data_IF_888989975984
#
_entry.id   IF_888989975984
#
_cell.length_a   1.000
_cell.length_b   1.000
_cell.length_c   1.000
_cell.angle_alpha   90.00
_cell.angle_beta   90.00
_cell.angle_gamma   90.00
#
_symmetry.space_group_name_H-M   'P 1'
#
loop_
_entity.id
_entity.type
_entity.pdbx_description
1 polymer ?
#
# COMPACT_ATOMS: atom_id res chain seq x y z
N UNK A 1 1.66 -6.47 -10.52
CA UNK A 1 2.08 -7.63 -10.03
C UNK A 1 1.79 -9.00 -9.94
N UNK A 2 0.49 -9.28 -9.28
CA UNK A 2 -0.15 -10.82 -9.01
C UNK A 2 0.35 -11.45 -10.39
N UNK A 3 0.44 -10.68 -11.43
CA UNK A 3 0.15 -11.91 -12.89
C UNK A 3 1.45 -11.25 -13.90
N UNK A 4 1.90 -10.12 -13.55
CA UNK A 4 3.59 -10.16 -14.42
C UNK A 4 4.80 -10.24 -13.67
N UNK A 5 4.81 -10.41 -12.07
CA UNK A 5 5.63 -10.77 -11.00
C UNK A 5 5.74 -11.11 -10.39
N UNK A 6 4.87 -12.26 -9.94
CA UNK A 6 4.50 -13.09 -8.43
C UNK A 6 5.55 -13.40 -7.62
N UNK A 7 6.95 -12.98 -8.35
CA UNK A 7 8.22 -13.08 -7.44
C UNK A 7 7.84 -12.32 -6.13
N UNK A 8 7.91 -11.30 -6.79
CA UNK A 8 7.75 -10.12 -6.04
C UNK A 8 6.27 -9.74 -5.21
N UNK A 9 5.75 -10.65 -4.87
CA UNK A 9 4.52 -10.53 -4.18
C UNK A 9 4.64 -11.56 -3.16
N UNK A 10 5.02 -10.99 -1.60
CA UNK A 10 5.17 -11.98 -0.51
C UNK A 10 3.89 -12.18 0.08
N UNK A 11 3.18 -13.42 -0.15
CA UNK A 11 2.14 -13.88 0.48
C UNK A 11 1.96 -14.66 1.84
N UNK A 12 2.75 -15.31 2.05
CA UNK A 12 3.55 -15.93 2.94
C UNK A 12 4.90 -16.01 3.46
N UNK A 13 5.31 -16.27 4.47
CA UNK A 13 6.85 -16.69 5.42
C UNK A 13 7.24 -17.74 5.11
N UNK A 14 5.72 -18.64 5.97
CA UNK A 14 5.84 -19.45 6.26
C UNK A 14 5.44 -21.00 4.65
N UNK A 15 6.26 -21.79 4.02
CA UNK A 15 5.36 -21.91 2.95
C UNK A 15 4.27 -22.84 3.76
N UNK A 16 2.76 -22.96 2.90
CA UNK A 16 1.53 -23.19 3.14
C UNK A 16 1.11 -22.63 4.07
N UNK A 17 1.51 -21.58 4.60
CA UNK A 17 0.33 -20.41 6.01
C UNK A 17 -0.43 -19.39 5.50
N UNK A 18 -0.44 -19.33 3.91
CA UNK A 18 -1.11 -18.55 3.64
C UNK A 18 -1.19 -16.86 4.11
N UNK A 19 -0.35 -16.82 5.23
CA UNK A 19 -0.26 -15.51 5.69
C UNK A 19 1.27 -15.03 6.06
N UNK A 20 0.76 -13.44 6.41
CA UNK A 20 2.14 -13.22 7.16
C UNK A 20 2.35 -12.75 8.87
N UNK A 21 2.57 -13.06 9.77
CA UNK A 21 2.21 -13.24 10.71
C UNK A 21 3.17 -12.26 11.81
N UNK A 22 2.54 -10.99 12.17
CA UNK A 22 3.33 -9.83 12.60
C UNK A 22 2.99 -10.04 13.99
N UNK A 23 4.33 -9.82 14.94
CA UNK A 23 3.67 -9.77 16.51
C UNK A 23 5.51 -10.69 16.92
N UNK A 24 5.59 -11.04 18.35
CA UNK A 24 6.41 -11.30 19.38
C UNK A 24 6.37 -12.53 18.86
N UNK A 25 7.66 -13.08 18.54
CA UNK A 25 7.53 -14.44 18.10
C UNK A 25 7.39 -15.08 16.72
N UNK A 26 6.52 -14.24 16.23
CA UNK A 26 5.93 -14.36 14.94
C UNK A 26 6.79 -14.72 13.16
N UNK A 27 6.61 -14.14 12.14
CA UNK A 27 7.17 -14.22 11.33
C UNK A 27 8.54 -12.92 10.82
N UNK A 28 7.74 -12.06 11.52
CA UNK A 28 8.00 -10.79 11.83
C UNK A 28 7.92 -9.85 13.35
N UNK A 29 8.83 -9.50 14.02
CA UNK A 29 8.12 -8.88 15.21
C UNK A 29 7.33 -7.85 15.04
N UNK A 30 7.49 -6.79 13.93
CA UNK A 30 7.30 -5.37 13.64
C UNK A 30 6.83 -5.37 12.07
N UNK A 31 5.99 -4.48 11.45
CA UNK A 31 5.81 -4.24 10.95
C UNK A 31 7.41 -3.92 9.59
N UNK A 32 7.70 -2.49 10.33
CA UNK A 32 8.97 -1.88 9.91
C UNK A 32 10.07 -3.06 9.45
N UNK A 33 9.85 -4.66 10.44
CA UNK A 33 10.89 -5.32 9.75
C UNK A 33 10.62 -5.65 8.37
N UNK A 34 9.21 -6.13 8.32
CA UNK A 34 8.69 -6.27 6.89
C UNK A 34 8.85 -5.74 5.94
N UNK A 35 9.03 -4.48 6.32
CA UNK A 35 8.92 -3.47 5.02
C UNK A 35 10.21 -3.19 4.74
N UNK A 36 11.46 -3.35 5.77
CA UNK A 36 13.04 -3.22 5.77
C UNK A 36 13.69 -4.71 4.86
N UNK A 37 12.86 -6.10 5.19
CA UNK A 37 13.15 -7.04 4.56
C UNK A 37 12.48 -6.86 3.14
N UNK A 38 11.81 -6.62 2.73
CA UNK A 38 11.31 -6.17 1.66
C UNK A 38 11.45 -5.72 0.45
N UNK A 39 12.25 -4.16 1.09
CA UNK A 39 12.81 -3.63 0.63
C UNK A 39 14.31 -4.48 0.00
N UNK A 40 14.95 -5.12 0.78
CA UNK A 40 16.56 -6.29 0.94
C UNK A 40 16.01 -7.10 -0.14
N UNK A 41 15.37 -7.65 0.06
CA UNK A 41 14.60 -8.75 -0.85
C UNK A 41 14.17 -8.81 -2.19
N UNK A 42 13.64 -8.17 -2.29
CA UNK A 42 12.20 -7.73 -3.48
C UNK A 42 12.56 -6.50 -4.53
N UNK A 43 12.88 -5.47 -3.89
CA UNK A 43 13.47 -4.32 -4.29
C UNK A 43 14.97 -4.37 -4.83
N UNK A 44 14.81 -4.09 -6.23
CA UNK A 44 16.96 -4.27 -7.32
C UNK A 44 17.42 -3.19 -6.57
N UNK A 45 18.97 -3.66 -6.38
CA UNK A 45 19.85 -2.91 -5.59
C UNK A 45 20.03 -1.51 -6.33
N UNK A 46 19.88 -1.43 -7.13
CA UNK A 46 19.88 0.30 -7.53
C UNK A 46 18.82 0.85 -7.64
N UNK A 47 17.69 0.59 -7.06
CA UNK A 47 15.76 1.23 -5.79
C UNK A 47 16.43 1.54 -4.52
N UNK A 48 17.43 0.86 -3.90
CA UNK A 48 17.43 0.26 -2.58
C UNK A 48 17.31 1.55 -1.73
N UNK A 49 18.72 2.25 -2.14
CA UNK A 49 18.96 3.54 -1.73
C UNK A 49 18.23 4.97 -2.72
N UNK A 50 17.32 4.23 -3.10
CA UNK A 50 16.56 5.36 -3.60
C UNK A 50 15.57 6.07 -2.81
N UNK A 51 15.50 7.84 -2.68
CA UNK A 51 15.03 8.43 -1.82
C UNK A 51 13.50 8.68 -1.90
N UNK A 52 13.48 8.61 -3.02
CA UNK A 52 11.85 8.01 -3.99
C UNK A 52 10.78 7.35 -3.04
N UNK A 53 11.57 6.21 -2.60
CA UNK A 53 10.79 5.24 -2.38
C UNK A 53 9.84 5.28 -0.85
N UNK A 54 8.46 4.68 -1.48
CA UNK A 54 6.99 5.25 -0.51
C UNK A 54 6.90 3.42 -0.24
N UNK A 55 5.82 3.67 1.10
CA UNK A 55 5.02 2.51 1.38
C UNK A 55 3.94 2.53 1.17
N UNK A 56 2.82 2.43 0.37
CA UNK A 56 1.40 2.67 0.19
C UNK A 56 0.88 1.27 1.16
N UNK A 57 -0.05 1.81 1.62
CA UNK A 57 -0.74 0.65 2.39
C UNK A 57 -2.58 1.43 2.65
N UNK A 58 -2.63 0.53 3.45
CA UNK A 58 -4.54 0.87 3.89
C UNK A 58 -4.26 1.23 5.35
N UNK A 59 -5.27 1.91 5.64
CA UNK A 59 -5.58 2.52 6.89
C UNK A 59 -5.31 1.63 7.78
N UNK A 60 -5.86 0.54 7.98
CA UNK A 60 -5.82 -0.23 9.06
C UNK A 60 -4.48 -0.97 9.91
N UNK A 61 -3.61 -1.38 8.63
CA UNK A 61 -1.84 -1.67 9.10
C UNK A 61 -1.51 -0.77 9.86
N UNK A 62 -1.55 0.86 9.38
CA UNK A 62 -0.81 2.06 10.18
C UNK A 62 -1.46 2.37 11.48
N UNK A 63 -2.98 2.18 11.68
CA UNK A 63 -3.41 2.10 13.02
C UNK A 63 -3.28 1.33 13.70
N UNK A 64 -3.15 0.30 13.11
CA UNK A 64 -2.35 -1.08 14.48
C UNK A 64 -1.21 -0.79 14.53
N UNK A 65 -0.47 -0.37 14.11
CA UNK A 65 0.93 0.17 14.33
C UNK A 65 0.90 0.93 15.64
N UNK A 66 0.20 2.04 15.31
CA UNK A 66 0.26 3.19 16.35
C UNK A 66 -1.05 3.23 17.21
N UNK A 67 -1.79 2.56 17.11
CA UNK A 67 -2.88 2.31 18.39
C UNK A 67 -2.29 1.98 19.80
N UNK A 68 -1.40 1.07 19.79
CA UNK A 68 -0.66 0.58 21.45
C UNK A 68 0.59 1.84 21.51
N UNK A 69 0.98 2.98 20.89
CA UNK A 69 1.30 3.99 21.44
C UNK A 69 0.66 5.21 21.90
N UNK A 70 -0.60 5.02 21.20
CA UNK A 70 -1.72 6.19 21.60
C UNK A 70 -2.29 5.93 22.49
N UNK A 71 -2.87 4.55 22.87
CA UNK A 71 -3.87 3.93 23.97
C UNK A 71 -3.03 3.58 25.06
N UNK A 72 -1.75 4.19 25.89
CA UNK A 72 -0.74 4.46 26.48
C UNK A 72 -0.95 5.60 27.56
N UNK A 73 -1.14 6.25 28.88
CA UNK A 73 -0.74 7.01 29.28
C UNK A 73 0.46 7.00 29.29
N UNK A 74 1.21 8.10 29.07
CA UNK A 74 2.55 8.39 29.01
C UNK A 74 2.93 10.02 29.76
N UNK A 75 4.49 9.86 30.38
CA UNK A 75 4.95 11.26 30.83
C UNK A 75 4.44 12.23 30.10
N UNK A 76 4.48 13.47 30.23
CA UNK A 76 4.23 14.38 29.45
C UNK A 76 5.30 14.72 28.27
N UNK A 77 6.47 14.42 28.50
CA UNK A 77 8.03 14.04 27.82
C UNK A 77 7.87 13.35 26.43
N UNK A 78 6.84 11.92 27.23
CA UNK A 78 7.06 10.77 25.87
C UNK A 78 6.18 11.20 25.24
N UNK A 79 4.90 11.81 25.52
CA UNK A 79 3.46 12.09 24.72
C UNK A 79 4.03 12.86 23.30
N UNK A 80 5.10 14.11 24.06
CA UNK A 80 5.08 14.86 22.61
C UNK A 80 6.11 14.21 22.08
N UNK A 81 6.82 13.04 22.47
CA UNK A 81 7.52 12.05 21.25
C UNK A 81 6.79 11.41 20.54
N UNK A 82 5.58 10.41 21.04
CA UNK A 82 4.16 9.72 20.37
C UNK A 82 3.69 10.64 19.31
N UNK A 83 3.44 11.98 19.93
CA UNK A 83 2.94 12.79 19.02
C UNK A 83 4.18 13.14 17.59
N UNK A 84 5.16 13.33 18.13
CA UNK A 84 5.82 13.86 16.32
C UNK A 84 6.16 12.12 16.16
N UNK A 85 6.37 11.00 16.76
CA UNK A 85 6.67 9.28 15.72
C UNK A 85 5.47 9.26 15.46
N UNK A 86 3.78 10.03 15.67
CA UNK A 86 2.83 9.83 15.17
C UNK A 86 2.64 10.48 13.77
N UNK A 87 3.27 11.48 13.68
CA UNK A 87 2.72 12.26 13.23
C UNK A 87 3.58 12.41 11.69
N UNK A 88 4.59 11.60 12.00
CA UNK A 88 5.56 11.45 10.50
C UNK A 88 5.24 10.27 9.64
N UNK A 89 4.55 9.41 10.26
CA UNK A 89 3.57 8.22 9.60
C UNK A 89 4.88 7.88 8.64
N UNK A 90 5.79 6.46 9.11
CA UNK A 90 6.99 5.87 8.41
C UNK A 90 6.39 4.28 8.65
N UNK A 91 6.92 3.68 7.86
CA UNK A 91 6.67 2.28 7.94
C UNK A 91 8.07 1.79 7.27
N UNK A 92 9.27 1.21 7.67
CA UNK A 92 10.32 0.25 7.25
C UNK A 92 11.75 1.87 7.04
N UNK A 93 11.43 2.89 8.05
CA UNK A 93 12.00 4.44 7.46
C UNK A 93 11.80 4.75 5.93
N UNK A 94 11.08 4.47 5.59
CA UNK A 94 10.32 5.17 4.70
C UNK A 94 8.95 5.51 4.80
N UNK A 95 8.99 6.62 3.82
CA UNK A 95 7.50 7.23 4.20
C UNK A 95 5.99 6.50 4.29
N UNK A 96 5.01 6.48 4.57
CA UNK A 96 3.71 5.99 4.43
C UNK A 96 3.19 6.87 3.74
N UNK A 97 2.04 6.29 2.76
CA UNK A 97 1.37 6.93 1.61
C UNK A 97 -0.08 5.84 2.32
N UNK A 98 -1.11 7.10 2.73
CA UNK A 98 -2.35 5.94 2.78
C UNK A 98 -3.43 6.15 1.58
N UNK A 99 -3.68 5.06 0.55
CA UNK A 99 -4.63 4.88 -0.10
C UNK A 99 -6.11 4.67 -0.23
N UNK A 100 -7.02 5.69 -0.12
CA UNK A 100 -8.32 4.91 -0.15
C UNK A 100 -8.54 3.53 -0.60
N UNK A 101 -9.70 2.77 -0.15
CA UNK A 101 -9.82 1.63 -0.72
C UNK A 101 -8.61 0.37 -1.22
N UNK A 102 -7.49 1.24 -0.40
CA UNK A 102 -6.45 -0.32 -0.35
C UNK A 102 -6.63 -1.37 0.77
N UNK A 103 -6.28 -2.61 0.04
CA UNK A 103 -6.57 -3.61 0.65
C UNK A 103 -5.74 -3.58 2.00
N UNK A 104 -6.88 -3.90 3.35
CA UNK A 104 -6.86 -3.21 4.79
C UNK A 104 -5.32 -4.34 5.33
N UNK A 105 -5.43 -5.39 4.92
CA UNK A 105 -3.93 -6.21 5.25
C UNK A 105 -2.46 -6.53 4.26
N UNK A 106 -2.60 -5.64 3.84
CA UNK A 106 -1.66 -5.55 2.69
C UNK A 106 -1.09 -4.12 2.91
N UNK A 107 0.61 -4.43 1.72
CA UNK A 107 1.51 -2.82 1.21
C UNK A 107 1.78 -3.02 0.09
N UNK A 108 2.40 -2.21 -0.22
CA UNK A 108 2.98 -1.93 -1.54
C UNK A 108 4.22 -0.92 -1.33
N UNK A 109 5.85 -1.57 -1.75
CA UNK A 109 6.80 -0.38 -1.76
C UNK A 109 7.21 -0.28 -2.97
N UNK A 110 7.06 0.92 -3.37
CA UNK A 110 7.35 1.16 -5.16
C UNK A 110 7.88 3.19 -4.43
N UNK A 111 7.90 3.61 -5.76
CA UNK A 111 7.73 5.08 -5.99
C UNK A 111 6.75 5.25 -6.65
N UNK A 112 6.15 6.75 -6.17
CA UNK A 112 4.65 7.04 -6.57
C UNK A 112 5.02 7.51 -8.46
N UNK A 113 5.62 7.61 -8.82
CA UNK A 113 6.36 7.97 -10.61
C UNK A 113 6.53 6.75 -11.01
N UNK A 114 6.59 5.68 -10.35
CA UNK A 114 6.31 3.87 -10.94
C UNK A 114 5.19 3.95 -11.14
N UNK A 115 4.06 4.28 -11.34
CA UNK A 115 2.57 3.86 -10.94
C UNK A 115 2.13 4.97 -12.19
N UNK A 116 1.61 4.54 -13.22
CA UNK A 116 0.91 4.88 -14.44
C UNK A 116 -0.17 4.71 -14.37
N UNK A 117 -0.80 5.43 -15.11
CA UNK A 117 -2.36 5.61 -16.04
C UNK A 117 -2.24 6.13 -17.53
N UNK A 118 -2.75 4.81 -18.23
CA UNK A 118 -2.88 5.45 -19.80
C UNK A 118 -4.03 5.39 -20.45
N UNK A 119 -4.38 6.23 -21.03
CA UNK A 119 -5.87 5.98 -21.45
C UNK A 119 -5.99 6.14 -23.40
N UNK A 120 -6.16 5.54 -23.79
CA UNK A 120 -6.24 5.36 -25.17
C UNK A 120 -6.71 6.91 -25.91
N UNK A 121 -5.87 7.56 -26.43
CA UNK A 121 -6.19 8.97 -27.43
C UNK A 121 -7.64 8.62 -28.08
N UNK A 122 -8.27 10.01 -27.94
CA UNK A 122 -9.58 9.68 -28.81
C UNK A 122 -10.90 8.83 -28.35
N UNK A 123 -10.67 8.20 -27.78
CA UNK A 123 -11.85 7.01 -27.10
C UNK A 123 -12.56 7.42 -25.81
N UNK A 124 -12.60 8.56 -25.09
CA UNK A 124 -13.89 9.02 -24.27
C UNK A 124 -14.71 9.45 -25.48
N UNK A 125 -16.06 8.99 -25.22
CA UNK A 125 -17.40 9.01 -25.70
C UNK A 125 -18.08 9.17 -24.30
N UNK A 126 -19.33 10.23 -24.90
CA UNK A 126 -19.99 10.64 -24.17
C UNK A 126 -21.63 10.06 -24.69
N UNK A 127 -22.63 9.52 -24.25
CA UNK A 127 -23.78 9.92 -24.54
C UNK A 127 -25.07 10.19 -23.24
N UNK A 128 -25.68 11.50 -23.77
CA UNK A 128 -26.97 11.70 -22.90
C UNK A 128 -28.45 11.79 -23.41
N UNK A 129 -28.95 10.81 -22.61
CA UNK A 129 -30.25 10.35 -23.20
C UNK A 129 -31.79 10.79 -22.37
N UNK A 130 -32.20 11.55 -22.78
CA UNK A 130 -33.71 12.27 -21.36
C UNK A 130 -34.78 10.68 -21.34
N UNK A 131 -34.40 10.25 -20.62
CA UNK A 131 -35.08 8.74 -20.36
C UNK A 131 -36.78 9.07 -19.64
N UNK A 132 -37.68 9.57 -20.26
CA UNK A 132 -38.82 9.95 -20.12
C UNK A 132 -39.88 8.52 -19.49
N UNK A 133 -39.12 7.35 -19.73
CA UNK A 133 -40.01 5.84 -18.63
C UNK A 133 -39.26 6.21 -17.22
N UNK A 134 -37.96 6.78 -17.09
CA UNK A 134 -38.22 7.13 -15.16
C UNK A 134 -38.10 8.32 -14.81
N UNK A 135 -38.35 9.27 -15.53
CA UNK A 135 -38.33 10.99 -15.66
C UNK A 135 -36.96 11.03 -15.13
N UNK A 136 -36.02 11.17 -16.02
CA UNK A 136 -34.72 11.37 -15.74
C UNK A 136 -33.66 11.17 -16.90
N UNK A 137 -32.51 12.64 -16.72
CA UNK A 137 -31.49 12.35 -17.66
C UNK A 137 -30.69 11.21 -17.79
N UNK A 138 -30.48 10.23 -18.39
CA UNK A 138 -29.22 9.39 -18.36
C UNK A 138 -27.91 9.38 -19.34
N UNK A 139 -26.82 9.82 -18.13
CA UNK A 139 -25.70 10.00 -19.03
C UNK A 139 -24.72 8.59 -18.57
N UNK A 140 -24.01 8.38 -20.05
CA UNK A 140 -23.13 7.59 -20.26
C UNK A 140 -21.71 7.94 -20.60
N UNK A 141 -20.85 7.43 -19.68
CA UNK A 141 -19.42 8.28 -20.21
C UNK A 141 -18.69 6.75 -20.60
N UNK A 142 -17.78 6.39 -21.91
CA UNK A 142 -16.95 5.36 -21.63
C UNK A 142 -15.22 6.13 -21.80
N UNK A 143 -14.14 5.43 -21.44
CA UNK A 143 -12.61 5.87 -21.92
C UNK A 143 -12.61 4.32 -22.06
N UNK A 144 -11.42 4.07 -22.43
CA UNK A 144 -10.44 2.93 -22.47
C UNK A 144 -9.39 3.64 -22.14
N UNK A 145 -8.73 2.74 -20.74
CA UNK A 145 -7.89 3.56 -19.79
C UNK A 145 -6.85 1.87 -19.32
N UNK A 146 -6.22 2.14 -18.87
CA UNK A 146 -5.13 1.01 -18.27
C UNK A 146 -4.44 1.41 -17.29
N UNK A 147 -3.87 0.72 -15.97
CA UNK A 147 -3.16 1.38 -14.95
C UNK A 147 -1.99 0.16 -15.30
N UNK A 148 -0.43 0.58 -15.39
CA UNK A 148 0.22 0.12 -15.60
C UNK A 148 1.75 0.21 -14.31
N UNK A 149 2.42 -0.29 -13.89
CA UNK A 149 3.42 -0.02 -13.55
C UNK A 149 4.77 -0.16 -14.18
N UNK A 150 5.48 0.42 -14.25
CA UNK A 150 6.52 1.12 -15.48
C UNK A 150 7.71 -0.03 -15.06
N UNK A 151 8.59 -0.11 -14.05
CA UNK A 151 9.19 -0.65 -13.93
C UNK A 151 9.02 -1.87 -12.31
N UNK A 152 8.86 -3.28 -12.70
CA UNK A 152 8.58 -4.43 -11.84
C UNK A 152 9.32 -4.86 -10.74
N UNK A 153 10.77 -4.45 -11.05
CA UNK A 153 11.89 -4.84 -10.23
C UNK A 153 11.96 -3.36 -9.13
N UNK A 154 11.13 -2.23 -9.24
CA UNK A 154 10.97 -1.32 -8.20
C UNK A 154 9.33 -1.13 -7.53
N UNK A 155 9.04 -2.28 -7.55
CA UNK A 155 7.97 -3.04 -6.75
C UNK A 155 7.66 -4.18 -5.77
N UNK A 156 7.25 -3.83 -4.52
CA UNK A 156 6.89 -5.50 -3.96
C UNK A 156 6.01 -5.28 -3.60
N UNK A 157 5.62 -6.16 -3.39
CA UNK A 157 4.07 -6.15 -2.60
C UNK A 157 3.93 -7.30 -1.26
N UNK A 158 3.31 -7.01 -0.14
CA UNK A 158 2.78 -7.76 0.61
C UNK A 158 1.59 -7.98 0.87
N UNK A 159 0.61 -8.69 1.08
CA UNK A 159 -0.79 -9.44 1.19
C UNK A 159 -0.64 -10.17 2.55
N UNK A 160 -2.37 -10.75 2.98
CA UNK A 160 -2.32 -11.29 4.31
C UNK A 160 -1.68 -11.05 5.20
N UNK A 161 -1.64 -9.70 5.36
CA UNK A 161 -0.58 -9.29 6.80
C UNK A 161 -1.59 -10.03 7.81
N UNK A 162 -1.54 -10.47 8.89
CA UNK A 162 -2.28 -10.63 10.21
C UNK A 162 -1.31 -9.87 11.24
N UNK A 163 -1.68 -8.95 12.10
CA UNK A 163 -1.25 -8.38 13.50
C UNK A 163 -1.55 -9.09 14.70
N UNK A 164 -0.93 -9.51 15.38
CA UNK A 164 -1.40 -10.72 16.64
C UNK A 164 -0.53 -9.50 17.51
#
# INVERSE_FOLDING_TARGET
MRVENEARVMAEVVAGSGKIEIGAGKDFENIDALVVSMVIEFIDPWYQEDTDLVVICGRQLLADKYFPIINKTQAPTEMLAAEIVTSQKRLGNLPAVRVPYFPANGLLVTRLDNLSIYWQEGTRRRTVVDNAKRDRIENFESVNESYVIEDLACAAMAENIILS
#
